data_IF_230673672625
#
_entry.id   IF_230673672625
#
_cell.length_a   1.000
_cell.length_b   1.000
_cell.length_c   1.000
_cell.angle_alpha   90.00
_cell.angle_beta   90.00
_cell.angle_gamma   90.00
#
_symmetry.space_group_name_H-M   'P 1'
#
loop_
_entity.id
_entity.type
_entity.pdbx_description
1 polymer ?
#
# COMPACT_ATOMS: atom_id res chain seq x y z
N UNK A 1 -6.78 3.94 -14.36
CA UNK A 1 -6.97 3.28 -13.02
C UNK A 1 -7.70 3.74 -12.02
N UNK A 2 -8.56 3.71 -11.85
CA UNK A 2 -9.65 3.85 -11.42
C UNK A 2 -9.37 3.98 -9.72
N UNK A 3 -10.07 4.82 -8.78
CA UNK A 3 -9.53 4.86 -7.24
C UNK A 3 -11.01 4.27 -7.15
N UNK A 4 -11.25 3.38 -6.09
CA UNK A 4 -12.39 2.69 -5.11
C UNK A 4 -13.48 4.15 -4.97
N UNK A 5 -14.69 3.92 -5.04
CA UNK A 5 -15.69 4.68 -4.96
C UNK A 5 -15.58 5.37 -3.22
N UNK A 6 -15.56 6.89 -3.02
CA UNK A 6 -15.30 7.42 -1.93
C UNK A 6 -16.50 8.77 -1.66
N UNK A 7 -16.25 8.84 -0.50
CA UNK A 7 -17.74 10.27 -0.19
C UNK A 7 -16.69 11.38 -0.80
N UNK A 8 -16.88 12.56 -1.39
CA UNK A 8 -16.36 13.47 -2.11
C UNK A 8 -15.81 14.17 -0.73
N UNK A 9 -16.84 14.82 0.24
CA UNK A 9 -16.71 15.66 1.42
C UNK A 9 -16.32 15.10 2.69
N UNK A 10 -16.15 13.53 3.04
CA UNK A 10 -15.18 13.19 4.03
C UNK A 10 -14.85 12.49 3.43
N UNK A 11 -14.09 12.03 2.06
CA UNK A 11 -13.55 11.20 1.86
C UNK A 11 -13.00 9.63 2.00
N UNK A 12 -14.63 8.86 2.77
CA UNK A 12 -14.35 8.09 3.66
C UNK A 12 -14.49 6.69 2.21
N UNK A 13 -13.77 5.75 2.23
CA UNK A 13 -13.88 4.66 1.26
C UNK A 13 -15.57 4.28 1.45
N UNK A 14 -16.27 3.74 0.00
CA UNK A 14 -17.64 3.39 0.61
C UNK A 14 -17.78 1.89 1.13
N UNK A 15 -16.70 1.52 0.91
CA UNK A 15 -16.35 -0.36 1.06
C UNK A 15 -15.69 0.42 3.02
N UNK A 16 -16.50 -0.52 3.80
CA UNK A 16 -16.14 -0.80 5.08
C UNK A 16 -14.58 -0.98 5.97
N UNK A 17 -14.41 -2.34 4.99
CA UNK A 17 -13.21 -2.82 5.57
C UNK A 17 -12.06 -2.34 4.95
N UNK A 18 -12.22 -1.56 3.64
CA UNK A 18 -10.84 -0.95 3.30
C UNK A 18 -10.99 0.78 4.15
N UNK A 19 -11.81 1.33 4.47
CA UNK A 19 -11.82 2.08 5.32
C UNK A 19 -10.95 1.95 6.60
N UNK A 20 -11.28 0.78 7.20
CA UNK A 20 -10.79 -0.03 8.50
C UNK A 20 -9.43 -0.15 8.27
N UNK A 21 -8.60 -1.07 6.70
CA UNK A 21 -7.52 -0.55 6.86
C UNK A 21 -6.87 0.36 6.52
N UNK A 22 -7.57 1.09 5.87
CA UNK A 22 -7.15 2.26 6.04
C UNK A 22 -6.51 2.80 6.93
N UNK A 23 -7.42 3.21 8.34
CA UNK A 23 -7.42 3.46 9.19
C UNK A 23 -6.41 3.32 10.34
N UNK A 24 -6.25 1.75 10.39
CA UNK A 24 -4.75 1.20 11.04
C UNK A 24 -4.24 1.41 10.44
N UNK A 25 -3.62 1.78 8.74
CA UNK A 25 -2.72 2.21 8.85
C UNK A 25 -2.20 3.27 8.20
N UNK A 26 -3.12 4.06 8.31
CA UNK A 26 -2.88 5.38 8.82
C UNK A 26 -2.91 6.43 10.02
N UNK A 27 -2.97 5.49 10.81
CA UNK A 27 -2.79 5.87 12.43
C UNK A 27 -1.04 5.35 12.96
N UNK A 28 -0.81 4.13 12.46
CA UNK A 28 0.54 3.56 12.35
C UNK A 28 1.69 4.52 11.89
N UNK A 29 1.23 5.21 10.44
CA UNK A 29 2.42 5.73 9.70
C UNK A 29 2.44 6.71 10.23
N UNK A 30 1.46 7.56 11.11
CA UNK A 30 1.40 8.72 11.46
C UNK A 30 2.01 9.45 12.73
N UNK A 31 2.16 8.10 13.54
CA UNK A 31 2.17 8.01 14.98
C UNK A 31 3.42 8.43 15.31
N UNK A 32 4.59 8.48 14.33
CA UNK A 32 5.68 9.54 14.74
C UNK A 32 5.59 10.61 14.60
N UNK A 33 4.94 11.85 13.40
CA UNK A 33 4.95 12.81 13.09
C UNK A 33 4.01 13.79 14.07
N UNK A 34 2.67 13.01 14.69
CA UNK A 34 2.15 13.43 15.34
C UNK A 34 2.81 13.56 17.07
N UNK A 35 3.67 12.79 17.23
CA UNK A 35 4.36 13.08 18.43
C UNK A 35 5.41 14.31 18.23
N UNK A 36 6.00 14.10 17.55
CA UNK A 36 7.29 15.40 16.95
C UNK A 36 6.17 16.50 16.78
N UNK A 37 4.96 16.96 16.05
CA UNK A 37 4.27 17.87 16.04
C UNK A 37 3.77 18.33 17.61
N UNK A 38 3.27 17.63 18.58
CA UNK A 38 2.45 18.09 19.51
C UNK A 38 4.02 18.71 21.09
N UNK A 39 5.50 17.68 20.28
CA UNK A 39 6.34 18.88 20.94
C UNK A 39 6.97 19.54 20.15
N UNK A 40 6.61 20.37 19.01
CA UNK A 40 6.65 21.42 18.41
C UNK A 40 5.84 22.04 18.85
N UNK A 41 4.26 21.95 19.03
CA UNK A 41 3.40 22.62 19.38
C UNK A 41 3.21 23.54 20.77
N UNK A 42 4.02 22.33 21.64
CA UNK A 42 3.99 22.86 23.57
C UNK A 42 5.16 24.12 23.53
N UNK A 43 6.20 23.32 22.24
CA UNK A 43 7.27 24.67 21.79
C UNK A 43 7.27 25.70 21.93
N UNK A 44 6.25 25.91 20.68
CA UNK A 44 6.09 26.98 19.97
C UNK A 44 4.40 27.61 20.61
N UNK A 45 3.85 27.16 21.19
CA UNK A 45 2.48 27.84 21.41
C UNK A 45 3.03 28.26 23.44
N UNK A 46 3.51 27.45 23.78
CA UNK A 46 4.31 27.93 25.42
C UNK A 46 5.17 28.82 24.96
N UNK A 47 6.40 28.69 25.37
CA UNK A 47 7.59 29.45 25.73
C UNK A 47 7.74 30.45 24.55
N UNK A 48 7.78 29.91 23.75
CA UNK A 48 7.93 31.04 22.36
C UNK A 48 6.99 32.25 22.23
N UNK A 49 5.38 31.96 22.40
CA UNK A 49 4.91 32.71 22.36
C UNK A 49 4.44 33.40 23.52
N UNK A 50 5.13 33.03 24.67
CA UNK A 50 5.04 33.18 25.81
C UNK A 50 5.77 35.01 26.42
N UNK A 51 7.09 34.83 24.97
CA UNK A 51 7.68 35.37 25.44
C UNK A 51 7.22 36.89 24.86
N UNK A 52 6.32 36.61 23.69
CA UNK A 52 5.40 38.01 23.09
C UNK A 52 4.76 38.34 23.88
N UNK A 53 4.18 37.38 24.55
CA UNK A 53 2.78 38.17 25.36
C UNK A 53 3.44 39.06 26.24
N UNK A 54 4.81 39.00 26.79
CA UNK A 54 5.46 39.29 27.87
C UNK A 54 5.79 41.19 27.28
N UNK A 55 6.56 41.37 26.00
CA UNK A 55 6.75 41.64 25.13
C UNK A 55 5.57 42.66 25.13
N UNK A 56 4.44 42.60 24.42
CA UNK A 56 3.55 43.04 24.07
C UNK A 56 2.35 43.46 24.70
N UNK A 57 2.48 42.43 26.03
CA UNK A 57 0.89 43.14 26.88
C UNK A 57 1.56 42.73 28.56
N UNK A 58 2.45 43.32 28.75
CA UNK A 58 3.41 42.84 30.09
C UNK A 58 2.26 42.78 31.30
N UNK A 59 1.59 43.54 31.68
CA UNK A 59 0.24 43.23 32.48
C UNK A 59 -0.54 42.47 32.83
N UNK A 60 -1.05 41.52 30.83
CA UNK A 60 -1.73 40.53 30.91
C UNK A 60 -0.96 39.36 30.66
N UNK A 61 0.60 39.40 30.67
CA UNK A 61 1.21 38.14 30.59
C UNK A 61 0.85 37.16 31.31
N UNK A 62 1.05 37.74 32.60
CA UNK A 62 0.37 36.08 34.20
C UNK A 62 -1.01 35.62 33.26
N UNK A 63 -2.02 36.06 33.05
CA UNK A 63 -3.36 35.36 32.67
C UNK A 63 -3.19 34.45 31.42
N UNK A 64 -2.17 35.16 30.45
CA UNK A 64 -1.86 34.72 28.82
C UNK A 64 -0.95 33.44 29.60
N UNK A 65 -0.20 33.60 30.24
CA UNK A 65 0.89 32.56 30.46
C UNK A 65 0.30 30.60 31.45
N UNK A 66 -1.11 31.39 32.16
CA UNK A 66 -2.05 30.57 32.53
C UNK A 66 -2.95 29.60 31.45
N UNK A 67 -3.56 30.63 30.70
CA UNK A 67 -4.44 29.63 29.38
C UNK A 67 -3.35 29.11 28.88
N UNK A 68 -1.79 29.34 28.80
CA UNK A 68 -1.58 29.03 27.60
C UNK A 68 -0.27 27.54 28.48
N UNK A 69 -0.46 27.58 29.71
CA UNK A 69 -0.22 26.35 30.67
C UNK A 69 -1.18 25.53 30.63
N UNK A 70 -2.40 25.47 30.63
CA UNK A 70 -3.34 24.64 30.89
C UNK A 70 -3.54 24.15 29.25
N UNK A 71 -3.19 24.31 28.39
CA UNK A 71 -3.16 23.49 26.87
C UNK A 71 -1.70 22.99 27.27
N UNK A 72 -0.84 23.38 27.18
CA UNK A 72 0.64 22.96 26.91
C UNK A 72 -0.04 21.40 28.17
N UNK A 73 -0.30 21.31 29.33
CA UNK A 73 -0.54 20.32 29.75
C UNK A 73 -1.62 19.27 29.33
N UNK A 74 -2.47 20.19 28.68
CA UNK A 74 -2.86 19.08 27.98
C UNK A 74 -2.66 18.48 26.91
N UNK A 75 -1.62 18.86 26.25
CA UNK A 75 -0.55 18.33 24.95
C UNK A 75 0.19 17.65 25.54
N UNK A 76 0.86 17.56 26.58
CA UNK A 76 1.90 16.91 27.48
C UNK A 76 0.53 15.56 27.56
N UNK A 77 -0.15 15.81 28.07
CA UNK A 77 -1.65 14.76 28.82
C UNK A 77 -1.98 13.71 26.81
N UNK A 78 -2.27 14.48 25.95
CA UNK A 78 -1.89 13.82 24.77
C UNK A 78 -0.92 13.11 23.98
N UNK A 79 0.18 13.83 24.27
CA UNK A 79 1.68 13.07 23.80
C UNK A 79 1.98 11.61 25.19
N UNK A 80 1.61 11.64 26.42
CA UNK A 80 1.91 11.00 26.83
C UNK A 80 0.85 9.55 26.90
N UNK A 81 -0.40 9.89 26.73
CA UNK A 81 -1.23 9.32 26.16
C UNK A 81 -1.06 8.32 24.60
N UNK A 82 -0.42 9.09 23.94
CA UNK A 82 -0.22 8.67 22.49
C UNK A 82 0.94 7.03 22.29
N UNK A 83 1.10 7.18 23.56
CA UNK A 83 2.25 5.74 23.25
C UNK A 83 1.53 4.65 24.21
N UNK A 84 0.23 5.04 24.79
CA UNK A 84 -0.66 3.50 24.93
C UNK A 84 -1.29 2.85 23.85
N UNK A 85 -1.46 1.53 23.33
CA UNK A 85 -2.49 1.33 22.93
C UNK A 85 -3.89 1.74 22.43
N UNK A 86 -4.53 2.05 23.11
CA UNK A 86 -6.02 2.65 23.36
C UNK A 86 -5.95 3.89 22.50
N UNK A 87 -4.89 5.00 22.54
CA UNK A 87 -4.37 5.88 21.55
C UNK A 87 -4.70 5.67 20.00
N UNK A 88 -4.58 4.56 19.59
CA UNK A 88 -4.70 4.17 18.08
C UNK A 88 -6.95 4.65 17.82
N UNK A 89 -7.39 4.11 18.94
CA UNK A 89 -8.69 4.46 18.45
C UNK A 89 -9.42 6.26 18.91
N UNK A 90 -8.07 6.61 19.72
CA UNK A 90 -8.55 7.73 20.58
C UNK A 90 -8.17 8.68 20.01
N UNK A 91 -6.86 8.82 18.59
CA UNK A 91 -6.09 9.75 18.29
C UNK A 91 -7.08 10.95 17.52
N UNK A 92 -8.38 10.76 16.80
CA UNK A 92 -8.70 11.51 16.33
C UNK A 92 -9.24 12.35 16.81
N UNK A 93 -10.41 12.38 18.27
CA UNK A 93 -10.83 12.59 19.44
C UNK A 93 -10.41 13.74 19.91
N UNK A 94 -8.68 12.82 20.13
CA UNK A 94 -7.99 13.34 21.08
C UNK A 94 -6.80 15.05 20.80
N UNK A 95 -6.89 14.55 19.63
CA UNK A 95 -6.38 15.67 18.81
C UNK A 95 -7.13 16.40 18.40
N UNK A 96 -8.11 16.80 18.16
CA UNK A 96 -9.29 17.23 17.98
C UNK A 96 -9.33 18.19 18.98
N UNK A 97 -9.76 17.47 20.60
CA UNK A 97 -10.03 18.53 21.46
C UNK A 97 -9.16 19.24 21.80
N UNK A 98 -8.11 18.63 21.61
CA UNK A 98 -6.35 19.79 22.32
C UNK A 98 -6.32 20.88 21.07
N UNK A 99 -6.46 20.82 19.78
CA UNK A 99 -6.74 21.82 18.59
C UNK A 99 -7.90 22.83 18.97
N UNK A 100 -8.29 22.46 19.58
CA UNK A 100 -10.10 23.33 19.48
C UNK A 100 -9.53 23.78 21.43
N UNK A 101 -9.37 23.35 22.16
CA UNK A 101 -8.74 24.11 23.30
C UNK A 101 -8.04 24.93 22.78
N UNK A 102 -6.68 24.88 22.38
CA UNK A 102 -5.68 26.04 21.75
C UNK A 102 -6.21 27.04 21.16
N UNK A 103 -6.95 26.51 20.31
CA UNK A 103 -7.61 28.06 19.37
C UNK A 103 -9.27 28.53 20.27
N UNK A 104 -9.36 28.19 20.76
CA UNK A 104 -10.53 28.33 22.12
C UNK A 104 -9.62 29.17 23.12
N UNK A 105 -7.93 28.94 23.51
CA UNK A 105 -7.66 29.82 24.70
C UNK A 105 -7.22 31.04 23.93
N UNK A 106 -6.89 30.76 22.82
CA UNK A 106 -6.24 31.92 22.09
C UNK A 106 -7.71 33.14 22.06
N UNK A 107 -8.73 32.36 21.46
CA UNK A 107 -10.01 33.24 21.62
C UNK A 107 -10.52 34.42 23.38
N UNK A 108 -10.10 33.31 23.97
CA UNK A 108 -10.67 33.41 25.34
C UNK A 108 -9.06 34.54 25.86
N UNK A 109 -8.11 34.50 25.12
CA UNK A 109 -7.25 35.88 25.68
C UNK A 109 -7.66 36.81 24.61
N UNK A 110 -8.03 37.04 23.92
CA UNK A 110 -8.49 37.74 22.73
C UNK A 110 -9.46 38.90 23.90
N UNK A 111 -10.23 37.53 23.75
CA UNK A 111 -11.76 38.40 25.07
C UNK A 111 -11.31 38.94 26.50
N UNK A 112 -10.26 38.59 27.02
CA UNK A 112 -9.67 38.88 28.39
C UNK A 112 -9.17 40.17 28.06
N UNK A 113 -8.33 40.32 27.29
CA UNK A 113 -7.32 41.59 26.46
C UNK A 113 -7.89 43.25 26.78
N UNK A 114 -7.78 43.35 28.11
CA UNK A 114 -8.25 44.84 27.50
C UNK A 114 -8.08 45.89 26.61
N UNK A 115 -6.45 45.46 26.14
CA UNK A 115 -5.93 46.30 24.99
C UNK A 115 -7.31 45.93 23.50
N UNK A 116 -7.42 44.50 23.60
CA UNK A 116 -7.65 43.72 22.77
C UNK A 116 -6.90 43.72 21.19
N UNK A 117 -5.96 44.43 21.10
CA UNK A 117 -4.75 44.78 20.10
C UNK A 117 -4.13 43.19 19.85
N UNK A 118 -3.40 42.62 20.70
CA UNK A 118 -2.48 42.05 20.67
C UNK A 118 -2.89 40.16 20.18
N UNK A 119 -4.11 40.20 20.15
CA UNK A 119 -4.41 38.59 20.11
C UNK A 119 -5.00 38.69 18.99
N UNK A 120 -5.39 39.49 18.28
CA UNK A 120 -6.17 39.15 16.89
C UNK A 120 -5.72 38.24 15.78
N UNK A 121 -4.81 38.04 15.81
CA UNK A 121 -4.18 37.64 14.76
C UNK A 121 -3.62 35.76 15.51
N UNK A 122 -3.93 35.97 16.28
CA UNK A 122 -3.00 34.07 16.70
C UNK A 122 -4.08 33.41 16.48
N UNK A 123 -5.46 33.22 16.45
CA UNK A 123 -6.33 32.20 15.79
C UNK A 123 -6.07 31.88 14.54
N UNK A 124 -5.39 32.47 13.65
CA UNK A 124 -5.03 31.85 12.26
C UNK A 124 -3.75 31.24 12.19
N UNK A 125 -2.65 31.43 13.58
CA UNK A 125 -1.41 30.16 13.58
C UNK A 125 -1.95 28.91 13.97
N UNK A 126 -3.26 28.69 14.66
CA UNK A 126 -3.39 27.12 15.00
C UNK A 126 -4.29 26.56 13.87
N UNK A 127 -4.49 27.09 12.61
CA UNK A 127 -5.52 26.61 11.65
C UNK A 127 -4.40 25.91 10.79
N UNK A 128 -3.31 26.47 10.29
CA UNK A 128 -2.14 25.22 9.81
C UNK A 128 -1.75 24.57 10.26
N UNK A 129 -1.54 24.25 11.49
CA UNK A 129 -1.07 22.82 12.11
C UNK A 129 -2.50 22.05 12.38
N UNK A 130 -3.67 22.66 12.39
CA UNK A 130 -4.94 21.71 12.21
C UNK A 130 -4.88 20.76 11.02
N UNK A 131 -4.84 21.64 9.84
CA UNK A 131 -4.63 20.61 8.70
C UNK A 131 -3.19 19.70 8.20
N UNK A 132 -2.47 20.43 8.26
CA UNK A 132 -1.52 20.12 8.23
C UNK A 132 -0.45 19.13 9.15
N UNK A 133 -0.14 19.79 10.24
CA UNK A 133 0.71 18.77 10.97
C UNK A 133 0.31 17.81 11.71
N UNK A 134 -0.89 18.39 12.54
CA UNK A 134 -0.91 17.21 13.66
C UNK A 134 -1.70 15.81 13.11
N UNK A 135 -1.94 15.50 11.22
CA UNK A 135 -2.85 14.62 10.74
C UNK A 135 -4.17 14.35 11.37
N UNK A 136 -4.65 15.43 11.51
CA UNK A 136 -6.06 15.48 11.88
C UNK A 136 -6.91 14.58 10.05
N UNK A 137 -7.73 13.96 10.10
CA UNK A 137 -8.71 13.89 9.06
C UNK A 137 -9.45 14.88 8.91
N UNK A 138 -9.55 15.54 7.70
CA UNK A 138 -10.28 16.16 6.80
C UNK A 138 -11.56 16.92 7.57
N UNK A 139 -12.48 15.81 7.49
CA UNK A 139 -13.55 16.02 8.06
C UNK A 139 -13.75 16.98 9.59
N UNK A 140 -12.52 16.10 10.47
CA UNK A 140 -12.36 16.85 11.93
C UNK A 140 -11.89 18.38 12.14
N UNK A 141 -10.64 18.18 10.92
CA UNK A 141 -10.02 19.13 11.09
C UNK A 141 -10.82 20.46 10.77
N UNK A 142 -12.03 20.56 9.81
CA UNK A 142 -12.56 21.33 8.94
C UNK A 142 -14.12 21.78 10.16
N UNK A 143 -14.16 20.63 11.00
CA UNK A 143 -14.99 21.20 11.99
C UNK A 143 -13.96 21.99 13.47
N UNK A 144 -12.81 21.47 13.74
CA UNK A 144 -12.37 22.42 14.77
C UNK A 144 -12.01 23.51 14.21
N UNK A 145 -11.84 23.98 12.59
CA UNK A 145 -11.33 24.81 11.97
C UNK A 145 -12.56 26.40 12.02
N UNK A 146 -14.11 25.60 11.63
CA UNK A 146 -14.98 26.49 11.63
C UNK A 146 -15.50 27.01 13.37
N UNK A 147 -15.38 25.57 14.13
CA UNK A 147 -15.44 26.39 15.87
C UNK A 147 -14.79 27.39 16.11
N UNK A 148 -13.52 27.49 15.43
CA UNK A 148 -12.04 28.48 16.31
C UNK A 148 -12.74 29.43 15.79
N UNK A 149 -12.58 29.85 13.94
CA UNK A 149 -13.71 31.28 13.19
C UNK A 149 -14.67 31.73 14.01
N UNK A 150 -16.09 30.22 13.95
CA UNK A 150 -16.94 30.83 14.68
C UNK A 150 -16.72 31.63 15.89
N UNK A 151 -16.18 31.23 17.17
CA UNK A 151 -15.55 31.65 18.30
C UNK A 151 -14.82 33.17 18.56
N UNK A 152 -14.03 33.00 17.38
CA UNK A 152 -13.47 34.65 17.21
C UNK A 152 -14.60 35.75 16.87
N UNK A 153 -14.84 35.14 15.43
CA UNK A 153 -15.79 36.34 15.22
C UNK A 153 -17.10 36.90 16.42
N UNK A 154 -17.44 35.47 17.10
CA UNK A 154 -18.68 35.59 17.91
C UNK A 154 -18.10 36.88 19.56
N UNK A 155 -16.52 36.38 19.81
CA UNK A 155 -15.86 37.34 20.52
C UNK A 155 -15.60 38.47 20.05
N UNK A 156 -14.99 38.98 18.69
CA UNK A 156 -14.74 40.30 18.21
C UNK A 156 -16.29 40.85 18.14
N UNK A 157 -17.43 40.65 17.74
CA UNK A 157 -18.51 40.92 17.58
C UNK A 157 -19.67 41.50 18.67
N UNK A 158 -19.16 40.75 19.75
CA UNK A 158 -19.92 40.81 20.83
C UNK A 158 -19.34 41.39 21.68
N UNK A 159 -18.19 41.45 22.20
CA UNK A 159 -17.04 41.84 23.27
C UNK A 159 -16.29 42.94 22.93
N UNK A 160 -15.77 43.30 22.07
CA UNK A 160 -15.39 44.04 21.28
C UNK A 160 -15.61 45.53 20.66
N UNK A 161 -14.96 46.50 21.00
CA UNK A 161 -15.59 47.59 20.53
C UNK A 161 -15.21 48.14 19.09
N UNK A 162 -15.11 47.69 17.99
CA UNK A 162 -14.25 47.25 17.29
C UNK A 162 -15.65 48.00 15.62
N UNK A 163 -15.25 48.64 15.08
CA UNK A 163 -16.01 49.24 14.10
C UNK A 163 -16.14 47.91 12.78
N UNK A 164 -17.26 48.09 12.12
CA UNK A 164 -18.01 46.63 11.62
C UNK A 164 -17.11 46.28 10.78
N UNK A 165 -16.58 47.37 10.00
CA UNK A 165 -15.76 46.95 8.95
C UNK A 165 -14.31 46.37 9.60
N UNK A 166 -13.94 46.35 10.81
CA UNK A 166 -12.54 45.63 11.43
C UNK A 166 -12.86 44.13 11.73
N UNK A 167 -14.56 44.44 12.30
CA UNK A 167 -14.96 42.58 12.31
C UNK A 167 -15.06 42.11 10.65
N UNK A 168 -15.28 42.54 10.02
CA UNK A 168 -15.50 41.92 8.29
C UNK A 168 -14.00 41.51 7.61
N UNK A 169 -12.95 42.30 8.32
CA UNK A 169 -12.05 42.02 7.40
C UNK A 169 -11.18 40.79 8.68
N UNK A 170 -11.35 41.12 9.72
CA UNK A 170 -10.83 39.99 10.73
C UNK A 170 -11.72 38.35 10.46
N UNK A 171 -12.77 38.97 10.13
CA UNK A 171 -13.83 37.24 10.05
C UNK A 171 -13.01 36.93 8.33
N UNK A 172 -13.33 37.55 7.25
CA UNK A 172 -12.74 37.48 6.02
C UNK A 172 -11.38 36.70 6.28
N UNK A 173 -10.47 37.18 6.60
CA UNK A 173 -8.79 37.11 6.50
C UNK A 173 -8.52 34.85 7.64
N UNK A 174 -9.52 35.23 8.75
CA UNK A 174 -9.64 33.95 9.13
C UNK A 174 -10.20 32.82 8.70
N UNK A 175 -11.05 33.38 7.96
CA UNK A 175 -11.99 32.65 7.30
C UNK A 175 -11.32 31.96 5.66
N UNK A 176 -10.62 32.62 5.07
CA UNK A 176 -9.73 32.64 4.04
C UNK A 176 -8.39 31.80 4.62
N UNK A 177 -7.81 31.84 5.64
CA UNK A 177 -6.61 30.76 6.42
C UNK A 177 -7.38 29.32 6.61
N UNK A 178 -8.95 29.45 6.98
CA UNK A 178 -9.42 28.22 7.11
C UNK A 178 -9.57 27.50 6.28
N UNK A 179 -9.71 28.38 5.30
CA UNK A 179 -10.12 27.37 3.48
C UNK A 179 -9.17 27.06 3.26
N UNK A 180 -8.06 27.86 3.00
CA UNK A 180 -6.88 27.28 2.56
C UNK A 180 -6.19 25.99 3.57
N UNK A 181 -6.20 25.98 4.51
CA UNK A 181 -6.02 25.18 5.62
C UNK A 181 -7.07 23.95 5.15
N UNK A 182 -8.20 23.99 5.16
CA UNK A 182 -9.57 23.36 4.38
C UNK A 182 -8.57 22.05 2.84
N UNK A 183 -8.41 22.82 2.02
CA UNK A 183 -7.56 22.74 0.65
C UNK A 183 -6.67 22.13 0.76
N UNK A 184 -5.85 22.45 1.69
CA UNK A 184 -4.35 21.13 1.80
C UNK A 184 -4.77 20.45 2.80
N UNK A 185 -5.26 20.32 3.48
CA UNK A 185 -6.07 19.44 4.36
C UNK A 185 -6.65 18.08 3.46
N UNK A 186 -8.01 18.53 2.85
CA UNK A 186 -8.07 17.59 1.55
C UNK A 186 -7.09 17.21 0.75
N UNK A 187 -6.15 17.68 0.57
CA UNK A 187 -4.80 17.03 -0.61
C UNK A 187 -4.20 16.60 0.20
N UNK A 188 -3.68 16.63 1.18
CA UNK A 188 -2.97 15.92 1.96
C UNK A 188 -3.68 14.30 1.93
N UNK A 189 -4.69 14.12 2.62
CA UNK A 189 -5.64 13.13 2.83
C UNK A 189 -6.18 12.35 1.42
N UNK A 190 -6.22 13.29 0.72
CA UNK A 190 -6.28 12.21 -0.51
C UNK A 190 -5.48 11.83 -1.05
N UNK A 191 -4.41 12.41 -1.17
CA UNK A 191 -2.95 11.59 -1.28
C UNK A 191 -2.31 10.41 -0.70
N UNK A 192 -2.99 10.42 0.77
CA UNK A 192 -2.57 9.45 1.99
C UNK A 192 -3.42 8.35 1.30
N UNK A 193 -4.78 8.58 1.17
CA UNK A 193 -5.75 7.71 0.74
C UNK A 193 -5.20 6.81 -0.91
N UNK A 194 -4.78 7.75 -1.81
CA UNK A 194 -4.54 7.00 -3.27
C UNK A 194 -2.76 6.61 -3.33
N UNK A 195 -2.09 6.68 -2.20
CA UNK A 195 -1.03 5.82 -2.09
C UNK A 195 -1.39 4.88 -1.23
N UNK A 196 -1.46 4.90 -0.36
CA UNK A 196 -2.46 3.20 0.42
C UNK A 196 -2.82 2.68 -0.71
N UNK A 197 -3.91 2.90 -1.62
CA UNK A 197 -4.57 2.11 -2.48
C UNK A 197 -3.31 1.93 -3.99
N UNK A 198 -2.67 2.24 -4.13
CA UNK A 198 -0.92 2.03 -4.74
C UNK A 198 -0.27 1.12 -4.43
N UNK A 199 -0.27 1.32 -2.72
CA UNK A 199 0.48 0.28 -2.78
C UNK A 199 -0.17 -1.21 -2.51
N UNK A 200 -1.83 -0.93 -2.00
CA UNK A 200 -1.81 -2.32 -2.03
C UNK A 200 -2.22 -3.52 -3.36
N UNK A 201 -1.75 -2.51 -4.28
CA UNK A 201 -2.20 -2.92 -5.32
C UNK A 201 -0.85 -3.25 -6.25
N UNK A 202 0.13 -2.61 -5.81
CA UNK A 202 1.26 -3.26 -6.00
C UNK A 202 1.76 -4.82 -5.53
N UNK A 203 1.72 -4.52 -4.17
CA UNK A 203 1.19 -5.84 -2.78
C UNK A 203 0.61 -6.68 -4.23
N UNK A 204 -0.57 -6.18 -4.60
CA UNK A 204 -1.70 -7.68 -5.24
C UNK A 204 -0.99 -8.54 -6.69
N UNK A 205 -0.41 -7.28 -7.66
CA UNK A 205 0.48 -7.82 -8.63
C UNK A 205 2.26 -8.85 -8.28
N UNK A 206 2.69 -8.88 -6.91
CA UNK A 206 3.60 -8.89 -6.61
C UNK A 206 3.44 -10.35 -6.08
N UNK A 207 2.55 -10.60 -5.76
CA UNK A 207 1.71 -12.04 -5.07
C UNK A 207 1.34 -12.55 -6.39
N UNK A 208 0.36 -12.20 -7.63
CA UNK A 208 0.40 -13.26 -8.60
C UNK A 208 1.42 -13.17 -9.59
N UNK A 209 2.54 -12.34 -9.75
CA UNK A 209 3.92 -12.53 -10.48
C UNK A 209 4.42 -13.44 -9.65
N UNK A 210 4.56 -13.47 -8.52
CA UNK A 210 5.49 -14.53 -7.37
C UNK A 210 4.36 -16.22 -7.96
N UNK A 211 3.10 -16.16 -7.86
CA UNK A 211 2.27 -17.46 -8.38
C UNK A 211 2.70 -17.80 -9.89
N UNK A 212 2.99 -16.53 -10.90
CA UNK A 212 3.41 -17.11 -11.96
C UNK A 212 4.73 -17.97 -12.01
N UNK A 213 6.11 -16.89 -10.86
CA UNK A 213 7.00 -17.30 -11.23
C UNK A 213 7.13 -18.80 -10.18
N UNK A 214 6.30 -19.23 -9.88
CA UNK A 214 6.65 -20.50 -9.28
C UNK A 214 6.05 -21.58 -9.94
N UNK A 215 4.92 -21.04 -10.14
CA UNK A 215 3.91 -22.15 -11.64
C UNK A 215 5.16 -22.44 -12.57
N UNK A 216 5.76 -21.59 -13.39
CA UNK A 216 6.81 -21.85 -14.40
C UNK A 216 8.05 -22.36 -13.75
N UNK A 217 8.78 -21.77 -12.50
CA UNK A 217 9.55 -23.04 -11.38
C UNK A 217 9.56 -24.32 -11.77
N UNK A 218 8.64 -24.74 -11.43
CA UNK A 218 7.64 -26.26 -11.37
C UNK A 218 7.59 -26.56 -12.66
N UNK A 219 7.32 -25.79 -13.99
CA UNK A 219 7.20 -26.12 -15.15
C UNK A 219 8.74 -26.72 -15.84
N UNK A 220 9.67 -25.64 -15.19
CA UNK A 220 11.13 -26.52 -15.60
C UNK A 220 11.35 -27.13 -15.27
N UNK A 221 11.36 -27.47 -13.65
CA UNK A 221 11.78 -28.47 -13.10
C UNK A 221 11.01 -29.86 -13.95
N UNK A 222 9.94 -29.80 -13.97
CA UNK A 222 9.25 -31.28 -14.35
C UNK A 222 9.67 -31.47 -16.02
N UNK A 223 9.91 -30.62 -16.76
CA UNK A 223 10.58 -30.80 -17.59
C UNK A 223 12.00 -31.19 -17.98
N UNK A 224 12.73 -31.11 -17.05
CA UNK A 224 14.42 -31.36 -16.64
C UNK A 224 13.94 -32.87 -16.59
N UNK A 225 13.53 -33.39 -15.63
CA UNK A 225 13.33 -34.33 -15.11
C UNK A 225 12.69 -35.78 -15.93
N UNK A 226 11.87 -35.01 -16.95
CA UNK A 226 10.93 -36.07 -17.92
C UNK A 226 12.12 -35.61 -19.10
N UNK A 227 13.34 -35.18 -19.27
CA UNK A 227 13.99 -35.21 -20.61
C UNK A 227 15.50 -35.89 -20.08
N UNK A 228 15.57 -35.74 -18.53
CA UNK A 228 16.84 -36.62 -17.73
C UNK A 228 16.47 -37.44 -17.87
N UNK A 229 15.25 -38.62 -17.66
CA UNK A 229 15.20 -40.16 -17.84
C UNK A 229 15.55 -40.83 -19.25
N UNK A 230 14.71 -40.28 -20.22
CA UNK A 230 15.12 -40.82 -21.90
C UNK A 230 17.08 -40.26 -21.95
N UNK A 231 17.25 -39.35 -21.57
CA UNK A 231 18.61 -38.59 -22.45
C UNK A 231 19.63 -40.00 -21.74
N UNK A 232 19.04 -40.47 -20.32
CA UNK A 232 20.07 -41.54 -19.30
C UNK A 232 19.88 -42.38 -20.15
N UNK A 233 18.91 -43.13 -20.66
CA UNK A 233 18.30 -44.34 -21.32
C UNK A 233 18.77 -44.52 -22.44
N UNK A 234 19.22 -43.62 -23.23
CA UNK A 234 20.32 -43.29 -24.22
C UNK A 234 21.47 -43.48 -24.43
N UNK A 235 21.84 -42.47 -23.44
CA UNK A 235 23.45 -42.51 -22.89
C UNK A 235 23.93 -44.16 -22.24
N UNK A 236 22.92 -44.52 -21.66
CA UNK A 236 23.74 -45.84 -20.93
C UNK A 236 24.03 -47.00 -22.34
N UNK A 237 22.89 -47.09 -23.31
CA UNK A 237 23.02 -48.36 -24.07
C UNK A 237 23.82 -48.12 -25.11
N UNK A 238 24.46 -46.50 -25.44
CA UNK A 238 24.71 -45.67 -26.12
C UNK A 238 26.59 -46.32 -25.87
N UNK A 239 26.85 -46.54 -24.36
CA UNK A 239 28.08 -46.57 -23.61
C UNK A 239 28.64 -47.91 -23.35
N UNK A 240 27.28 -48.64 -23.37
CA UNK A 240 27.17 -50.06 -23.68
C UNK A 240 28.15 -50.71 -24.69
N UNK A 241 27.43 -50.38 -25.95
CA UNK A 241 27.79 -50.49 -27.33
C UNK A 241 29.04 -49.76 -27.53
N UNK A 242 29.63 -48.46 -27.29
CA UNK A 242 30.83 -48.12 -27.48
C UNK A 242 31.82 -49.06 -26.42
N UNK A 243 31.90 -49.28 -25.36
CA UNK A 243 32.64 -49.98 -24.86
C UNK A 243 32.83 -51.65 -24.90
N UNK A 244 31.70 -52.05 -25.88
CA UNK A 244 31.56 -53.53 -26.27
C UNK A 244 32.69 -53.72 -27.86
N UNK A 245 32.29 -52.31 -28.33
CA UNK A 245 33.77 -51.88 -29.24
C UNK A 245 34.71 -51.81 -29.16
N UNK A 246 35.39 -50.84 -28.00
CA UNK A 246 36.13 -50.95 -27.49
C UNK A 246 37.51 -51.79 -27.23
N UNK A 247 36.43 -52.66 -26.25
CA UNK A 247 37.24 -53.87 -25.61
C UNK A 247 37.57 -55.00 -27.04
N UNK A 248 37.34 -55.22 -27.68
CA UNK A 248 37.36 -56.11 -28.55
C UNK A 248 37.54 -55.72 -30.07
N UNK A 249 38.88 -54.95 -30.03
CA UNK A 249 39.52 -54.98 -31.64
C UNK A 249 40.59 -56.18 -31.67
N UNK A 250 40.33 -57.57 -31.80
CA UNK A 250 40.99 -58.27 -31.97
C UNK A 250 40.21 -60.08 -32.50
N UNK A 251 38.92 -59.94 -32.56
CA UNK A 251 38.37 -61.76 -33.09
C UNK A 251 37.32 -61.29 -33.88
N UNK A 252 37.14 -61.53 -35.22
CA UNK A 252 36.23 -61.65 -36.48
C UNK A 252 35.02 -62.27 -36.30
N UNK A 253 33.86 -61.66 -35.46
CA UNK A 253 32.94 -62.69 -35.70
C UNK A 253 31.80 -62.10 -35.92
N UNK A 254 31.64 -61.36 -36.72
CA UNK A 254 30.10 -59.96 -37.36
C UNK A 254 28.83 -61.06 -37.23
N UNK A 255 28.42 -61.80 -37.35
CA UNK A 255 27.11 -62.22 -37.38
C UNK A 255 26.41 -62.60 -35.96
N UNK A 256 26.75 -62.89 -34.94
CA UNK A 256 27.01 -63.01 -33.29
C UNK A 256 26.50 -61.80 -32.87
N UNK A 257 27.54 -60.47 -33.49
CA UNK A 257 27.49 -59.20 -32.94
C UNK A 257 26.66 -58.92 -33.47
N UNK A 258 25.98 -58.37 -34.83
CA UNK A 258 24.79 -57.84 -34.80
C UNK A 258 23.49 -57.95 -33.53
N UNK A 259 23.68 -59.23 -33.10
CA UNK A 259 22.11 -59.54 -32.31
C UNK A 259 22.72 -58.87 -31.48
N UNK A 260 23.95 -58.87 -30.91
CA UNK A 260 24.02 -58.43 -29.24
C UNK A 260 23.34 -56.93 -29.42
N UNK A 261 24.26 -56.21 -30.36
CA UNK A 261 24.02 -54.62 -30.10
C UNK A 261 22.72 -54.55 -30.71
N UNK A 262 22.06 -55.51 -31.33
CA UNK A 262 20.41 -55.37 -31.53
C UNK A 262 19.48 -54.97 -30.53
N UNK A 263 19.54 -55.62 -28.90
CA UNK A 263 18.98 -54.75 -28.25
C UNK A 263 19.10 -53.22 -27.10
N UNK A 264 20.59 -52.86 -27.72
CA UNK A 264 20.87 -51.68 -26.87
C UNK A 264 20.26 -51.08 -27.79
N UNK A 265 20.59 -50.97 -28.99
CA UNK A 265 20.26 -49.54 -30.24
C UNK A 265 18.20 -50.10 -30.35
N UNK A 266 18.02 -50.63 -29.74
CA UNK A 266 16.02 -51.07 -29.82
C UNK A 266 16.00 -49.97 -28.76
N UNK A 267 16.36 -49.64 -27.54
CA UNK A 267 16.69 -49.01 -26.49
C UNK A 267 16.83 -47.35 -26.59
N UNK A 268 18.01 -47.14 -27.00
CA UNK A 268 18.59 -46.39 -27.40
C UNK A 268 17.26 -45.07 -28.77
N UNK A 269 16.69 -46.07 -29.64
CA UNK A 269 15.77 -45.95 -30.50
C UNK A 269 14.39 -45.40 -30.04
N UNK A 270 14.06 -46.19 -28.78
CA UNK A 270 12.95 -46.01 -28.19
C UNK A 270 12.75 -44.57 -27.21
N UNK A 271 13.71 -44.71 -26.72
CA UNK A 271 13.81 -43.45 -26.10
C UNK A 271 14.58 -42.25 -26.39
N UNK A 272 14.95 -42.07 -28.11
CA UNK A 272 15.53 -41.09 -28.71
C UNK A 272 13.95 -40.54 -28.94
N UNK A 273 12.69 -41.54 -29.30
CA UNK A 273 11.63 -40.54 -30.17
C UNK A 273 11.30 -40.27 -28.99
N UNK A 274 10.88 -41.00 -27.48
CA UNK A 274 10.12 -40.43 -26.10
C UNK A 274 11.25 -39.09 -25.94
N UNK A 275 12.34 -38.63 -26.21
CA UNK A 275 12.99 -37.07 -26.09
C UNK A 275 12.40 -36.37 -26.98
N UNK A 276 12.46 -36.48 -27.93
CA UNK A 276 11.52 -35.99 -29.52
C UNK A 276 10.20 -35.52 -29.04
N UNK A 277 8.96 -36.52 -28.91
CA UNK A 277 7.97 -36.02 -28.15
C UNK A 277 7.54 -35.08 -27.47
N UNK A 278 9.00 -35.06 -26.45
CA UNK A 278 8.71 -33.83 -25.37
C UNK A 278 9.67 -32.78 -26.05
N UNK A 279 9.93 -32.55 -26.59
CA UNK A 279 10.86 -31.49 -27.45
C UNK A 279 9.69 -30.97 -28.15
N UNK A 280 9.09 -31.70 -28.95
CA UNK A 280 7.67 -31.32 -29.64
C UNK A 280 7.01 -30.75 -28.69
N UNK A 281 6.23 -31.13 -28.11
CA UNK A 281 5.32 -30.54 -26.63
C UNK A 281 5.89 -29.42 -26.14
N UNK A 282 7.64 -29.13 -25.97
CA UNK A 282 7.42 -28.19 -25.19
C UNK A 282 8.04 -26.89 -26.67
N UNK A 283 8.13 -27.14 -27.39
CA UNK A 283 7.93 -26.19 -28.91
C UNK A 283 6.88 -25.63 -29.19
N UNK A 284 5.46 -26.71 -29.40
CA UNK A 284 4.28 -26.47 -29.25
C UNK A 284 3.60 -25.23 -28.13
N UNK A 285 3.87 -25.74 -26.83
CA UNK A 285 3.70 -24.47 -25.53
C UNK A 285 4.05 -23.46 -26.01
N UNK A 286 5.61 -23.09 -26.63
CA UNK A 286 6.35 -22.12 -26.43
C UNK A 286 5.68 -21.09 -28.02
N UNK A 287 4.94 -21.73 -29.15
CA UNK A 287 3.99 -21.11 -30.24
C UNK A 287 3.06 -21.03 -29.58
N UNK A 288 2.22 -21.48 -28.40
CA UNK A 288 0.52 -21.19 -27.83
C UNK A 288 1.37 -19.64 -26.95
N UNK A 289 2.05 -20.24 -26.26
CA UNK A 289 2.56 -18.51 -25.40
C UNK A 289 2.86 -17.43 -26.26
N UNK A 290 3.23 -17.73 -27.30
CA UNK A 290 4.20 -16.57 -28.22
C UNK A 290 2.76 -16.10 -29.41
N UNK A 291 1.94 -16.74 -28.96
CA UNK A 291 0.47 -16.56 -29.96
C UNK A 291 0.47 -16.76 -31.74
N UNK A 292 1.65 -17.84 -31.77
CA UNK A 292 1.87 -18.35 -32.98
C UNK A 292 0.96 -20.54 -33.51
N UNK A 293 0.51 -20.07 -32.58
CA UNK A 293 -0.50 -21.99 -32.75
C UNK A 293 -1.78 -21.64 -33.18
N UNK A 294 -1.98 -21.69 -34.66
CA UNK A 294 -2.94 -21.38 -35.36
C UNK A 294 -3.66 -22.93 -35.81
N UNK A 295 -4.60 -22.55 -35.49
CA UNK A 295 -5.77 -23.92 -35.25
C UNK A 295 -6.03 -24.19 -36.93
N UNK A 296 -5.82 -25.19 -37.42
CA UNK A 296 -6.32 -25.50 -38.77
C UNK A 296 -7.54 -26.75 -38.77
N UNK A 297 -8.78 -26.14 -38.57
CA UNK A 297 -10.06 -26.70 -38.58
C UNK A 297 -10.50 -27.54 -39.52
N UNK A 298 -10.49 -29.17 -39.48
CA UNK A 298 -10.57 -29.58 -40.77
C UNK A 298 -12.12 -30.43 -40.12
N UNK A 299 -13.32 -30.79 -41.04
CA UNK A 299 -14.44 -31.72 -40.98
C UNK A 299 -14.14 -33.40 -40.79
N UNK A 300 -14.18 -33.88 -40.18
CA UNK A 300 -13.37 -35.24 -39.49
C UNK A 300 -15.25 -36.15 -38.87
N UNK A 301 -14.85 -37.23 -38.83
CA UNK A 301 -15.84 -38.27 -38.39
C UNK A 301 -15.43 -38.49 -36.87
N UNK A 302 -16.05 -38.18 -35.58
CA UNK A 302 -15.87 -38.13 -34.58
C UNK A 302 -15.11 -39.86 -33.82
N UNK A 303 -16.67 -40.36 -34.05
CA UNK A 303 -16.21 -41.49 -33.84
C UNK A 303 -15.61 -42.70 -33.71
N UNK A 304 -14.58 -42.45 -34.89
CA UNK A 304 -13.76 -43.55 -35.80
C UNK A 304 -12.29 -42.62 -34.75
N UNK A 305 -12.18 -41.40 -35.06
CA UNK A 305 -11.13 -40.58 -34.23
C UNK A 305 -11.34 -41.00 -32.85
N UNK A 306 -11.85 -40.89 -31.80
CA UNK A 306 -12.54 -41.36 -30.89
C UNK A 306 -11.93 -42.70 -30.46
N UNK A 307 -12.25 -43.61 -30.62
CA UNK A 307 -12.18 -45.43 -31.18
C UNK A 307 -10.45 -45.19 -31.36
N UNK A 308 -9.86 -45.25 -32.18
CA UNK A 308 -8.08 -45.35 -32.48
C UNK A 308 -7.94 -44.37 -31.36
N UNK A 309 -8.08 -43.36 -30.98
CA UNK A 309 -7.33 -43.27 -29.34
C UNK A 309 -7.93 -43.87 -27.99
N UNK A 310 -9.24 -44.63 -27.80
CA UNK A 310 -9.34 -45.13 -26.98
C UNK A 310 -8.78 -46.94 -27.15
N UNK A 311 -8.54 -47.20 -28.03
CA UNK A 311 -7.82 -48.30 -28.69
C UNK A 311 -6.18 -48.27 -28.08
N UNK A 312 -5.53 -47.16 -28.61
CA UNK A 312 -4.40 -46.52 -27.96
C UNK A 312 -4.50 -47.05 -26.47
N UNK A 313 -4.97 -46.91 -25.82
CA UNK A 313 -4.71 -46.88 -24.44
C UNK A 313 -5.54 -48.11 -23.74
N UNK A 314 -5.72 -48.92 -23.97
CA UNK A 314 -6.49 -50.00 -23.73
C UNK A 314 -5.62 -50.83 -23.23
N UNK A 315 -4.27 -51.23 -23.69
CA UNK A 315 -3.29 -51.89 -22.81
C UNK A 315 -2.75 -51.55 -21.68
N UNK A 316 -2.46 -50.14 -21.78
CA UNK A 316 -2.42 -49.85 -20.33
C UNK A 316 -3.46 -49.44 -18.66
N UNK A 317 -4.65 -49.43 -19.70
CA UNK A 317 -5.53 -49.38 -18.74
C UNK A 317 -5.86 -50.69 -18.29
N UNK A 318 -5.38 -51.72 -19.01
CA UNK A 318 -5.57 -53.43 -18.25
C UNK A 318 -4.70 -53.59 -17.10
N UNK A 319 -3.58 -52.60 -17.42
CA UNK A 319 -2.51 -52.84 -16.61
C UNK A 319 -2.37 -52.34 -14.90
N UNK A 320 -3.74 -51.76 -14.66
CA UNK A 320 -3.88 -50.93 -13.62
C UNK A 320 -4.65 -51.89 -12.99
#
# INVERSE_FOLDING_TARGET
>A
MQLPARDPFTLRFRSGDLEEAFRVEYVRRSMRLVRYALVLGVLIYGPLFGVVDYVNAPSFAPTAWTIRGVVCAGALGVYTFSFAPAFARWMQPALASLLLAAGLGLVLMLALDPTGENYFEGPVLIILPTYVVVRLRFAWASAVGWLVVAAYVAVVALFKDVAAGEVVSGAIFIGAANVIGMFAGYMLEDYARRQFWQARLIDQKRAENAELLEARSRFFANVSHELRTPLTLILGPLDDVLGALEDRRDDGGAQREASALAAPLRRVRRNARRLQRLIDQLLDLAKLEAGHLHLQPRRGRLAPFVRGVTESFAEHAERE
#
